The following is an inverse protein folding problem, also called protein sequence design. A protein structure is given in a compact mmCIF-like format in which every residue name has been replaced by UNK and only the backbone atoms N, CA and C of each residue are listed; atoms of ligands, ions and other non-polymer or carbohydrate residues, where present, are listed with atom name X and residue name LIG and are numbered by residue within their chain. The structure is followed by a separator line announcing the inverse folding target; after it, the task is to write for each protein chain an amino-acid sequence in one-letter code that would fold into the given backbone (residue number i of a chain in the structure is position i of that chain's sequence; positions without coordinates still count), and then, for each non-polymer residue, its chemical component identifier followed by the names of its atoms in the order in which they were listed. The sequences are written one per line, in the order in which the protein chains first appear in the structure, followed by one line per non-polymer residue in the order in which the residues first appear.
data_IF_019421483045
#
_entry.id   IF_019421483045
#
_cell.length_a   1.000
_cell.length_b   1.000
_cell.length_c   1.000
_cell.angle_alpha   90.00
_cell.angle_beta   90.00
_cell.angle_gamma   90.00
#
_symmetry.space_group_name_H-M   'P 1'
#
loop_
_entity.id
_entity.type
_entity.pdbx_description
1 polymer ?
#
# COMPACT_ATOMS: atom_id res chain seq x y z
N UNK A 1 -14.24 -5.72 -29.03
CA UNK A 1 -14.41 -4.88 -29.86
C UNK A 1 -16.14 -4.88 -30.69
N UNK A 2 -17.29 -3.74 -30.87
CA UNK A 2 -18.05 -4.21 -31.52
C UNK A 2 -17.71 -3.70 -33.22
N UNK A 3 -16.80 -2.47 -32.68
CA UNK A 3 -16.15 -2.32 -34.44
C UNK A 3 -14.80 -1.99 -33.86
N UNK A 4 -13.90 -2.55 -34.70
CA UNK A 4 -12.38 -2.43 -34.88
C UNK A 4 -11.64 -0.98 -34.94
N UNK A 5 -13.03 -0.25 -34.96
CA UNK A 5 -12.32 1.52 -35.59
C UNK A 5 -12.57 2.18 -33.84
N UNK A 6 -13.62 1.57 -33.26
CA UNK A 6 -14.02 2.38 -32.23
C UNK A 6 -12.99 1.61 -30.73
N UNK A 7 -12.33 2.07 -30.32
CA UNK A 7 -10.85 2.04 -29.29
C UNK A 7 -10.93 2.52 -28.44
N UNK A 8 -11.68 3.99 -28.19
CA UNK A 8 -11.65 4.76 -27.70
C UNK A 8 -12.02 4.71 -26.55
N UNK A 9 -11.28 4.50 -24.76
CA UNK A 9 -12.28 4.47 -23.66
C UNK A 9 -12.94 6.08 -23.33
N UNK A 10 -13.79 6.22 -24.12
CA UNK A 10 -14.98 7.51 -23.89
C UNK A 10 -16.22 7.28 -24.02
N UNK A 11 -16.77 6.01 -23.59
CA UNK A 11 -18.11 5.31 -23.33
C UNK A 11 -18.93 5.22 -24.51
N UNK A 12 -18.45 5.34 -25.79
CA UNK A 12 -19.29 5.62 -26.87
C UNK A 12 -19.22 4.01 -27.51
N UNK A 13 -17.63 3.64 -27.63
CA UNK A 13 -17.73 1.94 -28.09
C UNK A 13 -17.94 1.11 -27.57
N UNK A 14 -18.86 0.17 -28.24
CA UNK A 14 -19.78 -0.68 -28.13
C UNK A 14 -18.62 -2.62 -27.89
N UNK A 15 -18.74 -2.85 -26.75
CA UNK A 15 -18.00 -4.03 -26.81
C UNK A 15 -19.10 -5.41 -26.71
N UNK A 16 -19.11 -6.32 -27.76
CA UNK A 16 -19.70 -7.78 -28.17
C UNK A 16 -19.76 -8.56 -27.06
N UNK A 17 -18.64 -8.79 -25.96
CA UNK A 17 -18.52 -10.24 -25.69
C UNK A 17 -17.41 -9.28 -24.66
N UNK A 18 -16.79 -9.75 -23.84
CA UNK A 18 -16.06 -10.40 -22.44
C UNK A 18 -14.51 -10.58 -23.84
N UNK A 19 -13.36 -10.29 -23.49
CA UNK A 19 -11.69 -10.52 -24.07
C UNK A 19 -11.87 -11.97 -23.27
N UNK A 20 -10.93 -12.39 -24.41
CA UNK A 20 -10.81 -14.10 -24.48
C UNK A 20 -10.25 -14.55 -23.33
N UNK A 21 -10.39 -15.27 -22.59
CA UNK A 21 -9.49 -15.81 -20.91
C UNK A 21 -8.32 -15.74 -21.59
N UNK A 22 -7.23 -15.00 -20.78
CA UNK A 22 -5.63 -15.86 -20.51
C UNK A 22 -5.57 -16.95 -20.08
N UNK A 23 -4.26 -17.44 -20.53
CA UNK A 23 -3.90 -19.25 -20.07
C UNK A 23 -3.39 -18.93 -18.79
N UNK A 24 -3.05 -17.48 -17.98
CA UNK A 24 -2.66 -17.88 -16.39
C UNK A 24 -4.15 -17.56 -16.20
N UNK A 25 -4.88 -16.41 -16.24
CA UNK A 25 -5.81 -16.09 -15.44
C UNK A 25 -7.22 -16.79 -16.19
N UNK A 26 -7.20 -17.42 -17.21
CA UNK A 26 -8.16 -18.84 -17.21
C UNK A 26 -10.06 -18.02 -17.06
N UNK A 27 -9.79 -16.47 -17.06
CA UNK A 27 -11.03 -16.27 -16.88
C UNK A 27 -11.49 -15.20 -18.06
N UNK A 28 -12.76 -14.81 -18.96
CA UNK A 28 -13.08 -14.28 -19.53
C UNK A 28 -13.06 -12.89 -19.76
N UNK A 29 -12.56 -11.69 -19.73
CA UNK A 29 -12.69 -10.35 -19.07
C UNK A 29 -11.64 -10.25 -18.73
N UNK A 30 -10.46 -11.12 -18.07
CA UNK A 30 -9.59 -10.66 -16.95
C UNK A 30 -8.19 -11.04 -17.92
N UNK A 31 -7.26 -10.65 -17.56
CA UNK A 31 -5.69 -10.51 -18.12
C UNK A 31 -4.97 -10.13 -16.77
N UNK A 32 -3.93 -10.78 -16.35
CA UNK A 32 -2.98 -10.44 -15.17
C UNK A 32 -1.92 -9.61 -15.76
N UNK A 33 -1.27 -8.69 -15.27
CA UNK A 33 -0.57 -7.90 -15.81
C UNK A 33 0.50 -9.07 -16.43
N UNK A 34 1.30 -9.94 -16.41
CA UNK A 34 2.14 -11.04 -16.66
C UNK A 34 1.47 -10.84 -18.49
N UNK A 35 0.53 -11.30 -18.55
CA UNK A 35 -0.10 -12.00 -19.48
C UNK A 35 -0.39 -10.74 -20.75
N UNK A 36 0.07 -9.45 -20.12
CA UNK A 36 -0.49 -8.35 -20.83
C UNK A 36 1.16 -7.75 -21.28
N UNK A 37 1.64 -7.65 -20.64
CA UNK A 37 3.40 -7.29 -20.47
C UNK A 37 4.17 -8.43 -21.67
N UNK A 38 3.71 -9.45 -21.63
CA UNK A 38 4.23 -10.32 -22.41
C UNK A 38 3.59 -10.29 -23.83
N UNK A 39 2.67 -9.67 -23.96
CA UNK A 39 1.80 -9.03 -25.63
C UNK A 39 2.71 -8.35 -26.29
N UNK A 40 2.83 -6.73 -25.55
CA UNK A 40 3.39 -5.80 -25.40
C UNK A 40 4.18 -5.86 -26.67
N UNK A 41 5.30 -6.66 -27.14
CA UNK A 41 6.24 -6.74 -27.95
C UNK A 41 5.97 -7.27 -29.39
N UNK A 42 5.13 -7.62 -29.55
CA UNK A 42 3.92 -8.74 -30.33
C UNK A 42 3.57 -7.63 -31.66
N UNK A 43 3.76 -7.90 -32.66
CA UNK A 43 3.18 -7.13 -33.70
C UNK A 43 2.11 -6.74 -33.65
N UNK A 44 1.33 -7.45 -33.60
CA UNK A 44 -0.48 -6.98 -33.57
C UNK A 44 -0.85 -6.39 -32.51
N UNK A 45 0.36 -5.82 -31.38
CA UNK A 45 -0.63 -4.75 -30.41
C UNK A 45 -0.53 -3.60 -30.71
N UNK A 46 -0.98 -3.09 -30.32
CA UNK A 46 -1.42 -1.24 -30.56
C UNK A 46 -1.29 -1.08 -29.41
N UNK A 47 -0.55 0.21 -28.57
CA UNK A 47 -0.55 0.44 -27.16
C UNK A 47 -0.98 2.27 -27.00
N UNK A 48 -1.71 2.36 -26.38
CA UNK A 48 -2.45 3.70 -26.35
C UNK A 48 -1.96 4.35 -24.75
N UNK A 49 -1.68 5.74 -24.14
CA UNK A 49 -2.25 6.20 -22.95
C UNK A 49 -2.45 7.33 -23.15
N UNK A 50 -3.98 7.57 -22.07
CA UNK A 50 -4.62 8.46 -21.87
C UNK A 50 -4.06 9.31 -20.80
N UNK A 51 -3.41 10.65 -21.03
CA UNK A 51 -2.44 10.86 -19.86
C UNK A 51 -3.32 12.08 -19.11
N UNK A 52 -4.58 12.29 -19.33
CA UNK A 52 -5.62 12.80 -18.75
C UNK A 52 -6.32 12.17 -17.48
N UNK A 53 -6.59 10.85 -18.29
CA UNK A 53 -7.12 9.67 -17.32
C UNK A 53 -6.12 8.93 -16.76
N UNK A 54 -5.04 8.87 -16.76
CA UNK A 54 -3.74 7.77 -16.62
C UNK A 54 -4.05 6.38 -16.95
N UNK A 55 -5.31 6.27 -18.04
CA UNK A 55 -5.73 5.00 -18.67
C UNK A 55 -4.86 4.37 -19.78
N UNK A 56 -4.02 3.34 -19.27
CA UNK A 56 -3.31 2.65 -20.37
C UNK A 56 -4.21 1.37 -21.25
N UNK A 57 -4.25 1.35 -22.40
CA UNK A 57 -4.95 0.10 -22.64
C UNK A 57 -4.48 -0.13 -24.01
N UNK A 58 -4.55 -1.35 -24.41
CA UNK A 58 -3.92 -1.97 -25.89
C UNK A 58 -4.80 -3.06 -26.23
N UNK A 59 -4.68 -2.69 -27.94
CA UNK A 59 -5.92 -2.92 -28.86
C UNK A 59 -4.60 -4.15 -29.96
N UNK A 60 -5.39 -5.57 -29.76
CA UNK A 60 -4.07 -7.05 -30.10
C UNK A 60 -5.40 -7.62 -31.11
N UNK A 61 -5.42 -8.60 -31.73
CA UNK A 61 -5.52 -9.46 -32.90
C UNK A 61 -6.80 -9.23 -33.37
N UNK A 62 -6.94 -7.84 -33.73
CA UNK A 62 -7.76 -7.32 -34.21
C UNK A 62 -8.88 -6.59 -34.02
N UNK A 63 -9.04 -7.27 -32.72
CA UNK A 63 -10.52 -6.95 -31.81
C UNK A 63 -10.79 -7.28 -30.34
N UNK A 64 -9.97 -7.81 -30.16
CA UNK A 64 -9.25 -7.68 -28.12
C UNK A 64 -9.03 -6.34 -27.71
N UNK A 65 -9.51 -5.60 -26.92
CA UNK A 65 -9.22 -4.54 -26.21
C UNK A 65 -9.08 -4.73 -24.83
N UNK A 66 -7.80 -4.74 -24.12
CA UNK A 66 -7.61 -4.03 -22.71
C UNK A 66 -7.34 -3.01 -22.05
N UNK A 67 -7.83 -2.48 -20.87
CA UNK A 67 -6.99 -1.65 -19.71
C UNK A 67 -6.35 -2.28 -18.79
N UNK A 68 -5.34 -1.86 -18.38
CA UNK A 68 -4.42 -2.12 -17.87
C UNK A 68 -3.70 -0.87 -16.97
N UNK A 69 -2.52 -1.42 -15.86
CA UNK A 69 -1.18 0.01 -15.50
C UNK A 69 -0.25 -0.64 -16.06
N UNK A 70 0.09 0.39 -15.95
CA UNK A 70 2.60 -0.13 -16.25
C UNK A 70 3.54 0.72 -15.42
N UNK A 71 4.32 1.05 -15.44
CA UNK A 71 5.02 1.66 -14.93
C UNK A 71 4.70 3.52 -15.53
N UNK A 72 4.44 3.59 -16.28
CA UNK A 72 4.00 5.11 -16.39
C UNK A 72 2.85 5.86 -15.96
N UNK A 73 1.53 4.78 -15.97
CA UNK A 73 0.36 4.91 -14.93
C UNK A 73 0.26 5.02 -13.35
N UNK A 74 1.46 3.73 -13.50
CA UNK A 74 1.96 4.10 -11.72
C UNK A 74 2.60 5.22 -11.41
N UNK A 75 3.26 5.52 -12.04
CA UNK A 75 3.81 6.83 -11.70
C UNK A 75 3.14 8.23 -11.75
N UNK A 76 1.88 8.08 -12.73
CA UNK A 76 1.18 9.37 -12.74
C UNK A 76 0.32 9.32 -11.75
N UNK A 77 -0.50 7.73 -11.18
CA UNK A 77 -1.10 7.50 -10.21
C UNK A 77 -0.52 7.95 -9.02
N UNK A 78 0.45 7.49 -8.47
CA UNK A 78 1.38 7.82 -7.33
C UNK A 78 1.52 9.45 -7.31
N UNK A 79 1.67 10.51 -8.72
CA UNK A 79 1.83 11.87 -8.25
C UNK A 79 0.19 11.84 -8.06
N UNK A 80 -0.73 11.73 -8.43
CA UNK A 80 -2.27 12.08 -7.92
C UNK A 80 -2.35 11.84 -6.53
N UNK A 81 -1.91 10.60 -5.92
CA UNK A 81 -1.77 10.23 -4.53
C UNK A 81 -1.03 11.20 -3.71
N UNK A 82 0.17 11.65 -3.93
CA UNK A 82 1.03 12.47 -3.22
C UNK A 82 0.16 14.03 -3.21
N UNK A 83 -0.49 14.47 -4.71
CA UNK A 83 -1.02 15.56 -4.67
C UNK A 83 -2.30 15.96 -3.80
N UNK A 84 -2.93 14.50 -3.25
CA UNK A 84 -4.24 14.41 -2.55
C UNK A 84 -3.71 14.00 -1.20
N UNK A 85 -2.64 14.07 -0.60
CA UNK A 85 -2.37 13.81 0.36
C UNK A 85 -2.65 12.38 0.77
N UNK A 86 -2.95 11.36 0.56
CA UNK A 86 -3.40 10.36 0.81
C UNK A 86 -2.18 9.41 1.25
N UNK A 87 -2.35 8.77 2.02
CA UNK A 87 -1.26 8.14 3.10
C UNK A 87 -1.04 6.55 2.19
N UNK A 88 -1.73 5.86 1.29
CA UNK A 88 -1.21 4.98 1.02
C UNK A 88 -1.93 4.42 -0.52
N UNK A 89 -1.23 2.99 -1.12
CA UNK A 89 -1.97 2.58 -1.71
C UNK A 89 -2.26 1.23 -1.56
N UNK A 90 -3.54 0.36 -2.14
CA UNK A 90 -3.44 -1.02 -1.95
C UNK A 90 -3.57 -1.50 -3.33
N UNK A 91 -2.99 -3.06 -3.73
CA UNK A 91 -2.53 -3.62 -4.96
C UNK A 91 -3.53 -4.82 -4.44
N UNK A 92 -4.06 -5.21 -6.38
CA UNK A 92 -5.08 -6.57 -6.33
C UNK A 92 -4.18 -6.79 -7.26
N UNK A 93 -3.46 -7.90 -7.60
CA UNK A 93 -2.91 -9.03 -5.98
C UNK A 93 -1.23 -9.09 -6.72
N UNK A 94 -0.63 -9.71 -5.69
CA UNK A 94 0.78 -9.94 -5.77
C UNK A 94 1.11 -11.08 -7.19
N UNK A 95 0.23 -12.41 -7.14
CA UNK A 95 0.33 -13.52 -8.25
C UNK A 95 -0.41 -12.96 -9.51
N UNK A 96 -0.71 -11.70 -9.59
CA UNK A 96 -0.82 -11.25 -11.25
C UNK A 96 0.25 -10.82 -11.67
N UNK A 97 1.38 -10.01 -10.74
CA UNK A 97 2.22 -9.59 -11.51
C UNK A 97 3.58 -11.04 -12.67
N UNK A 98 4.55 -9.82 -12.73
CA UNK A 98 5.68 -10.94 -13.27
C UNK A 98 6.42 -11.91 -12.39
N UNK A 99 6.78 -12.82 -12.03
CA UNK A 99 7.40 -13.45 -11.64
C UNK A 99 8.59 -13.06 -10.58
N UNK A 100 9.57 -12.20 -10.59
CA UNK A 100 10.02 -11.00 -10.12
C UNK A 100 10.16 -10.33 -9.45
N UNK A 101 8.49 -9.94 -9.21
CA UNK A 101 7.96 -8.63 -8.31
C UNK A 101 8.58 -7.22 -9.26
N UNK A 102 8.81 -7.59 -10.95
CA UNK A 102 9.66 -6.44 -11.35
C UNK A 102 8.15 -5.08 -11.18
N UNK A 103 6.99 -5.80 -11.35
CA UNK A 103 5.87 -4.88 -11.47
C UNK A 103 5.60 -4.36 -10.22
N UNK A 104 6.05 -4.84 -8.79
CA UNK A 104 5.71 -4.62 -7.42
C UNK A 104 7.02 -3.37 -7.08
N UNK A 105 8.21 -3.97 -8.02
CA UNK A 105 9.17 -3.34 -7.82
C UNK A 105 9.64 -1.69 -8.40
N UNK A 106 8.73 -2.12 -9.74
CA UNK A 106 8.44 -0.51 -10.75
C UNK A 106 7.52 0.33 -9.84
N UNK A 107 6.59 0.00 -9.14
CA UNK A 107 5.71 0.72 -8.37
C UNK A 107 6.91 1.46 -6.64
N UNK A 108 7.02 0.44 -6.31
CA UNK A 108 7.53 0.54 -4.90
C UNK A 108 8.98 1.26 -4.76
N UNK A 109 9.33 0.83 -5.51
CA UNK A 109 11.06 1.02 -5.69
C UNK A 109 11.54 -0.55 -5.21
N UNK A 110 12.64 -0.02 -5.26
CA UNK A 110 13.78 -1.57 -4.60
C UNK A 110 13.09 -2.16 -2.93
N UNK A 111 12.03 -2.99 -3.45
CA UNK A 111 11.56 -4.10 -2.53
C UNK A 111 12.64 -4.91 -2.12
N UNK A 112 13.53 -5.07 -2.07
CA UNK A 112 14.40 -6.40 -1.81
C UNK A 112 14.72 -6.56 -0.03
N UNK A 113 14.71 -5.52 0.19
CA UNK A 113 14.79 -5.51 1.92
C UNK A 113 13.38 -6.51 2.31
N UNK A 114 11.97 -6.10 1.75
CA UNK A 114 11.28 -7.09 2.03
C UNK A 114 11.37 -8.62 1.73
N UNK A 115 12.51 -9.29 1.32
CA UNK A 115 12.97 -10.19 1.28
C UNK A 115 11.48 -11.70 0.72
N UNK A 116 10.85 -11.48 0.20
CA UNK A 116 9.56 -11.59 -0.32
C UNK A 116 9.59 -12.96 -1.41
N UNK A 117 10.95 -13.25 -1.75
CA UNK A 117 11.31 -13.83 -2.47
C UNK A 117 11.51 -15.50 -2.32
N UNK A 118 11.50 -15.94 -0.75
CA UNK A 118 11.66 -16.83 0.10
C UNK A 118 10.55 -16.84 0.90
N UNK A 119 9.46 -17.18 1.38
CA UNK A 119 8.77 -17.71 2.91
C UNK A 119 9.29 -18.27 3.55
N UNK A 120 10.92 -17.84 3.48
CA UNK A 120 12.00 -18.84 4.47
C UNK A 120 11.21 -18.78 5.98
N UNK A 121 11.81 -19.36 7.18
CA UNK A 121 11.19 -19.33 8.53
C UNK A 121 12.53 -17.96 8.85
N UNK A 122 12.13 -16.78 8.66
CA UNK A 122 13.30 -15.91 9.21
C UNK A 122 12.94 -16.04 11.17
N UNK A 123 14.12 -16.26 11.50
CA UNK A 123 14.74 -16.47 13.21
C UNK A 123 13.50 -15.21 13.81
N UNK A 124 13.45 -15.72 14.94
CA UNK A 124 12.67 -14.40 15.53
C UNK A 124 13.16 -13.63 16.02
N UNK A 125 14.99 -13.21 15.78
CA UNK A 125 15.40 -12.18 15.87
C UNK A 125 15.69 -11.38 14.58
N UNK A 126 15.48 -11.97 13.27
CA UNK A 126 15.24 -11.49 11.93
C UNK A 126 13.71 -11.03 11.96
N UNK A 127 12.74 -11.65 12.19
CA UNK A 127 11.08 -11.28 12.43
C UNK A 127 11.04 -9.91 12.83
N UNK A 128 11.54 -9.92 14.73
CA UNK A 128 11.68 -8.26 15.28
C UNK A 128 12.19 -7.72 14.38
N UNK A 129 13.20 -7.74 13.90
CA UNK A 129 14.43 -6.95 13.31
C UNK A 129 13.09 -6.54 12.10
N UNK A 130 12.50 -7.24 10.94
CA UNK A 130 12.17 -6.56 10.22
C UNK A 130 10.60 -5.90 10.41
N UNK A 131 9.78 -6.46 11.32
CA UNK A 131 8.48 -5.87 12.02
C UNK A 131 9.01 -4.59 12.52
N UNK A 132 10.31 -4.19 13.31
CA UNK A 132 10.88 -2.92 13.96
C UNK A 132 10.54 -1.81 12.63
N UNK A 133 11.72 -2.50 11.62
CA UNK A 133 11.71 -1.46 10.51
C UNK A 133 10.42 -1.27 10.13
N UNK A 134 9.31 -1.77 10.35
CA UNK A 134 8.20 -1.39 9.61
C UNK A 134 7.28 -0.67 10.63
N UNK A 135 8.04 -0.15 12.01
CA UNK A 135 7.26 0.39 13.10
C UNK A 135 7.22 2.09 12.66
N UNK A 136 8.06 2.42 12.09
CA UNK A 136 7.91 3.75 11.82
C UNK A 136 6.34 3.99 10.91
N UNK A 137 5.66 2.68 10.16
CA UNK A 137 4.90 2.86 8.78
C UNK A 137 3.48 2.34 9.87
N UNK A 138 3.91 1.85 10.70
CA UNK A 138 2.57 0.75 11.12
C UNK A 138 1.98 1.43 12.55
N UNK A 139 2.99 2.25 13.46
CA UNK A 139 3.11 2.65 14.75
C UNK A 139 3.24 1.13 15.89
N UNK A 140 3.79 0.43 15.45
CA UNK A 140 4.33 -0.83 16.09
C UNK A 140 5.25 -0.54 17.00
N UNK A 141 5.16 -1.06 18.24
CA UNK A 141 5.81 -0.52 19.10
C UNK A 141 5.73 0.53 20.41
N UNK A 142 4.51 1.02 19.05
CA UNK A 142 3.53 2.40 20.08
C UNK A 142 2.70 1.72 21.62
N UNK A 143 3.22 2.58 22.54
CA UNK A 143 1.92 2.11 23.36
C UNK A 143 1.31 3.42 23.97
N UNK A 144 0.74 3.41 25.21
CA UNK A 144 0.11 4.56 25.88
C UNK A 144 0.74 4.34 27.35
N UNK A 145 0.71 5.51 28.12
CA UNK A 145 1.40 5.67 29.27
C UNK A 145 -0.36 5.66 30.23
N UNK A 146 -0.04 4.93 31.45
CA UNK A 146 -1.48 4.28 32.27
C UNK A 146 -2.16 4.64 32.89
N UNK A 147 -1.25 6.13 32.90
CA UNK A 147 -1.47 7.53 34.09
C UNK A 147 -1.31 8.29 33.74
N UNK A 148 -2.63 9.20 34.09
CA UNK A 148 -3.19 10.44 33.14
C UNK A 148 -1.93 11.57 33.68
N UNK A 149 -1.77 12.19 33.33
CA UNK A 149 -0.53 14.04 33.26
C UNK A 149 -1.28 14.95 33.05
N UNK A 150 -1.05 16.28 33.64
CA UNK A 150 -1.69 17.48 33.04
C UNK A 150 -0.31 17.99 32.74
N UNK A 151 0.94 17.39 32.62
CA UNK A 151 2.24 18.15 32.25
C UNK A 151 2.49 18.91 33.49
N UNK A 152 1.97 19.12 34.56
CA UNK A 152 2.57 19.73 35.80
C UNK A 152 4.07 18.96 36.25
N UNK A 153 4.72 19.48 36.88
CA UNK A 153 6.34 19.26 37.26
C UNK A 153 6.29 17.79 38.45
N UNK A 154 4.85 17.90 38.96
CA UNK A 154 4.36 16.77 40.21
C UNK A 154 3.44 15.75 39.27
N UNK A 155 3.38 15.66 37.85
CA UNK A 155 2.71 14.52 37.29
C UNK A 155 3.40 14.29 36.25
N UNK A 156 5.01 13.69 36.43
CA UNK A 156 6.01 13.03 35.75
C UNK A 156 6.24 11.61 36.38
N UNK A 157 5.57 11.04 36.44
CA UNK A 157 6.22 9.79 37.10
C UNK A 157 6.43 8.49 35.68
N UNK A 158 7.15 7.87 36.37
CA UNK A 158 7.52 6.83 35.05
C UNK A 158 5.81 6.23 33.88
N UNK A 159 5.07 5.72 34.70
CA UNK A 159 4.03 5.46 34.12
C UNK A 159 3.06 7.03 33.34
N UNK A 160 3.09 7.92 33.55
CA UNK A 160 2.49 9.43 33.06
C UNK A 160 3.47 9.94 32.12
N UNK A 161 4.66 9.47 31.92
CA UNK A 161 5.50 10.29 30.91
C UNK A 161 6.04 8.98 30.18
N UNK A 162 6.89 9.29 28.43
CA UNK A 162 7.22 8.07 27.55
C UNK A 162 9.16 7.73 28.61
N UNK A 163 9.07 6.34 28.65
CA UNK A 163 10.41 6.23 28.79
C UNK A 163 11.46 6.54 28.00
N UNK A 164 13.00 5.72 28.50
CA UNK A 164 13.94 6.74 27.86
C UNK A 164 14.47 5.39 26.64
N UNK A 165 14.34 5.76 25.36
CA UNK A 165 14.21 5.29 24.38
C UNK A 165 12.76 5.72 23.46
N UNK A 166 12.02 5.86 24.11
CA UNK A 166 10.51 6.86 23.45
C UNK A 166 10.37 8.18 23.53
N UNK A 167 9.57 8.66 22.83
CA UNK A 167 8.70 9.96 22.43
C UNK A 167 7.68 9.82 22.25
N UNK A 168 6.69 11.04 22.95
CA UNK A 168 5.62 11.26 22.97
C UNK A 168 5.32 11.89 21.20
N UNK A 169 4.93 11.06 20.91
CA UNK A 169 4.30 11.75 19.18
C UNK A 169 2.89 12.20 19.50
N UNK A 170 2.00 12.27 20.24
CA UNK A 170 0.78 12.89 20.38
C UNK A 170 0.24 12.29 22.00
N UNK A 171 -0.86 13.37 21.97
CA UNK A 171 -1.73 12.82 23.71
C UNK A 171 -2.92 12.52 23.39
N UNK A 172 -3.65 11.86 24.46
CA UNK A 172 -4.96 11.43 24.00
C UNK A 172 -5.30 11.26 25.61
N UNK A 173 -6.62 11.31 25.85
CA UNK A 173 -7.55 11.67 26.44
C UNK A 173 -8.17 10.39 27.70
N UNK A 174 -8.99 9.28 26.85
CA UNK A 174 -9.10 8.04 26.91
C UNK A 174 -9.32 7.03 25.93
N UNK A 175 -7.41 6.97 25.35
CA UNK A 175 -7.13 5.82 24.48
C UNK A 175 -7.91 4.39 24.68
N UNK A 176 -8.20 3.73 23.44
CA UNK A 176 -8.27 1.81 23.45
C UNK A 176 -6.91 1.37 23.49
N UNK A 177 -6.31 0.45 24.36
CA UNK A 177 -5.59 -0.34 24.15
C UNK A 177 -5.54 -1.21 23.60
N UNK A 178 -4.15 -2.08 23.14
CA UNK A 178 -3.69 -2.85 22.82
C UNK A 178 -4.31 -4.46 23.49
N UNK A 179 -4.77 -5.23 22.80
CA UNK A 179 -5.04 -6.34 23.38
C UNK A 179 -3.75 -6.95 24.73
N UNK A 180 -4.33 -7.40 25.77
CA UNK A 180 -3.30 -7.61 26.44
C UNK A 180 -2.14 -6.43 27.35
N UNK A 181 -2.60 -5.33 26.87
CA UNK A 181 -1.78 -4.57 27.73
C UNK A 181 -2.59 -3.45 28.56
N UNK A 182 -2.37 -3.15 29.97
CA UNK A 182 -2.70 -2.53 31.22
C UNK A 182 -4.22 -1.30 30.56
N UNK A 183 -4.82 -1.54 31.10
CA UNK A 183 -6.24 -0.52 30.76
C UNK A 183 -5.50 0.97 31.60
N UNK A 184 -5.42 1.85 30.71
CA UNK A 184 -5.36 3.57 31.46
C UNK A 184 -6.07 3.57 32.62
N UNK A 185 -5.84 4.62 33.16
CA UNK A 185 -6.93 5.48 34.33
C UNK A 185 -8.04 6.14 32.73
N UNK A 186 -9.01 6.26 33.39
CA UNK A 186 -9.79 7.65 32.97
C UNK A 186 -9.66 8.89 33.08
N UNK A 187 -9.14 9.85 32.27
CA UNK A 187 -8.49 11.06 32.77
C UNK A 187 -9.82 12.10 32.94
N UNK A 188 -9.46 13.05 33.98
CA UNK A 188 -10.28 14.13 34.22
C UNK A 188 -9.90 15.24 32.69
N UNK A 189 -10.89 15.85 32.89
CA UNK A 189 -10.42 17.43 31.94
C UNK A 189 -9.29 18.02 31.87
N UNK A 190 -8.57 18.14 31.21
CA UNK A 190 -7.08 18.81 31.34
C UNK A 190 -6.05 18.15 31.18
N UNK A 191 -6.56 16.59 31.57
CA UNK A 191 -5.40 15.58 31.92
C UNK A 191 -5.60 14.34 30.78
N UNK A 192 -4.36 13.96 30.51
CA UNK A 192 -4.49 13.29 29.18
C UNK A 192 -2.96 12.08 29.34
N UNK A 193 -2.89 11.09 28.77
CA UNK A 193 -1.96 10.22 28.38
C UNK A 193 -1.26 10.48 26.76
N UNK A 194 0.17 9.77 27.26
CA UNK A 194 1.53 10.05 26.11
C UNK A 194 1.01 8.79 25.43
N UNK A 195 1.09 9.35 23.88
CA UNK A 195 1.23 8.23 22.70
C UNK A 195 2.77 7.89 23.17
N UNK A 196 3.56 6.92 23.59
CA UNK A 196 5.16 6.91 23.14
C UNK A 196 4.98 6.09 22.20
N UNK A 197 5.83 6.42 21.28
CA UNK A 197 6.52 5.79 20.48
C UNK A 197 7.83 5.53 20.28
N UNK A 198 8.93 4.71 19.78
CA UNK A 198 10.68 4.26 19.84
C UNK A 198 11.23 5.43 19.02
N UNK A 199 11.85 5.63 19.48
CA UNK A 199 12.66 7.02 18.84
C UNK A 199 13.60 6.56 16.98
N UNK A 200 13.98 5.33 17.79
CA UNK A 200 14.46 4.76 16.25
C UNK A 200 13.42 4.66 15.23
N UNK A 201 12.24 4.65 15.76
CA UNK A 201 11.32 4.04 14.72
C UNK A 201 9.51 4.59 14.67
N UNK A 202 10.02 6.42 14.86
CA UNK A 202 9.34 7.27 14.58
C UNK A 202 7.99 7.03 13.81
N UNK A 203 6.48 7.43 13.88
CA UNK A 203 5.93 7.38 12.93
C UNK A 203 5.97 8.56 11.94
N UNK A 204 6.32 8.52 10.52
CA UNK A 204 6.45 9.12 9.66
C UNK A 204 5.44 9.76 8.64
#
# INVERSE_FOLDING_TARGET
LADINCYQPNGVCEFSTAGRPGTSSSTAGILYYSEISSRNNSLDVSRYHNSTSTVKYNVYEGHQWTSYDDEESWHDKMGFLSSRCLNGLMIWSLDEGTGESDALNALMGDISSLEMQNGGRLTEAQQKKIAHEFGAYTGQDCFVTTKCTDGSKDQLGTDQVCPSGYQSVATAHNPVHAPGQPTPDECSEGSFHHICCPRDAMPK
#
